data_IF_139630669006
#
_entry.id   IF_139630669006
#
_cell.length_a   1.000
_cell.length_b   1.000
_cell.length_c   1.000
_cell.angle_alpha   90.00
_cell.angle_beta   90.00
_cell.angle_gamma   90.00
#
_symmetry.space_group_name_H-M   'P 1'
#
loop_
_entity.id
_entity.type
_entity.pdbx_description
1 polymer ?
#
# COMPACT_ATOMS: atom_id res chain seq x y z
N UNK A 1 -3.43 3.49 14.72
CA UNK A 1 -2.83 2.69 13.15
C UNK A 1 -3.65 2.11 12.27
N UNK A 2 -3.81 1.37 11.14
CA UNK A 2 -4.40 1.05 10.16
C UNK A 2 -3.59 0.51 8.88
N UNK A 3 -4.56 -0.28 7.84
CA UNK A 3 -3.71 -0.63 6.42
C UNK A 3 -5.27 -0.56 6.13
N UNK A 4 -4.28 -0.45 4.59
CA UNK A 4 -4.69 0.37 3.74
C UNK A 4 -4.43 -0.14 2.42
N UNK A 5 -4.85 -0.29 1.46
CA UNK A 5 -4.54 -1.41 -0.04
C UNK A 5 -5.46 -0.80 -0.87
N UNK A 6 -4.44 -1.02 -1.98
CA UNK A 6 -4.93 -0.25 -3.43
C UNK A 6 -4.82 -1.72 -4.57
N UNK A 7 -5.21 -1.33 -5.15
CA UNK A 7 -5.35 -3.15 -6.32
C UNK A 7 -6.04 -2.65 -7.62
N UNK A 8 -5.06 -3.05 -8.93
CA UNK A 8 -5.93 -2.94 -10.28
C UNK A 8 -5.30 -4.24 -10.98
N UNK A 9 -6.91 -5.19 -11.57
CA UNK A 9 -6.94 -6.15 -11.96
C UNK A 9 -8.37 -5.60 -13.30
N UNK A 10 -8.10 -6.43 -14.51
CA UNK A 10 -8.88 -6.07 -15.11
C UNK A 10 -9.97 -5.06 -15.56
N UNK A 11 -9.04 -3.52 -15.43
CA UNK A 11 -9.67 -2.58 -15.98
C UNK A 11 -10.29 -1.92 -14.92
N UNK A 12 -10.66 -2.69 -13.25
CA UNK A 12 -10.92 -2.14 -12.11
C UNK A 12 -9.63 -1.83 -11.66
N UNK A 13 -10.17 -0.69 -10.22
CA UNK A 13 -8.81 -0.06 -9.36
C UNK A 13 -10.10 -0.14 -8.19
N UNK A 14 -9.58 -0.86 -7.26
CA UNK A 14 -10.29 -0.75 -6.13
C UNK A 14 -9.21 -0.72 -4.48
N UNK A 15 -9.44 0.51 -3.83
CA UNK A 15 -9.08 0.70 -2.55
C UNK A 15 -9.79 0.04 -1.31
N UNK A 16 -9.24 -0.22 -0.22
CA UNK A 16 -9.90 -0.65 0.90
C UNK A 16 -9.23 -0.52 1.85
N UNK A 17 -9.53 -0.49 3.09
CA UNK A 17 -8.92 0.22 4.08
C UNK A 17 -9.89 -0.94 5.44
N UNK A 18 -9.06 -1.04 6.29
CA UNK A 18 -9.43 -1.37 7.87
C UNK A 18 -10.30 -0.41 9.02
N UNK A 19 -11.56 -0.55 9.72
CA UNK A 19 -11.89 0.60 10.58
C UNK A 19 -11.40 0.65 12.05
N UNK A 20 -10.76 -0.21 12.65
CA UNK A 20 -10.29 -0.11 13.98
C UNK A 20 -9.59 1.13 14.25
N UNK A 21 -9.53 2.14 15.24
CA UNK A 21 -8.84 2.95 15.32
C UNK A 21 -7.99 2.43 16.80
N UNK A 22 -6.92 2.76 17.39
CA UNK A 22 -6.20 1.62 18.47
C UNK A 22 -5.36 4.41 18.88
N UNK A 23 -5.88 3.56 20.62
CA UNK A 23 -4.97 4.54 21.36
C UNK A 23 -3.83 3.59 22.39
N UNK A 24 -2.56 3.79 22.11
CA UNK A 24 -1.82 2.43 22.56
C UNK A 24 -2.09 1.79 22.93
N UNK A 25 -2.76 0.68 23.89
CA UNK A 25 -3.17 -0.56 23.91
C UNK A 25 -4.57 -0.85 23.69
N UNK A 26 -5.38 0.22 23.76
CA UNK A 26 -7.03 0.29 23.40
C UNK A 26 -7.28 0.01 22.41
N UNK A 27 -8.19 -0.73 21.60
CA UNK A 27 -8.89 -0.65 20.02
C UNK A 27 -10.19 -0.53 20.31
N UNK A 28 -10.98 0.61 19.25
CA UNK A 28 -11.95 1.08 19.10
C UNK A 28 -12.52 0.51 18.01
N UNK A 29 -13.12 -0.14 17.76
CA UNK A 29 -13.62 -1.15 16.44
C UNK A 29 -15.28 -0.08 15.94
N UNK A 30 -15.81 -0.57 14.95
CA UNK A 30 -16.13 -0.08 14.25
C UNK A 30 -18.25 0.32 14.64
N UNK A 31 -18.04 -0.87 15.65
CA UNK A 31 -19.56 -0.68 16.69
C UNK A 31 -19.37 0.00 17.91
N UNK A 32 -18.32 1.16 18.09
CA UNK A 32 -18.20 2.43 18.84
C UNK A 32 -18.04 3.38 18.36
N UNK A 33 -18.05 3.57 17.24
CA UNK A 33 -17.21 4.75 16.12
C UNK A 33 -18.04 4.64 15.22
N UNK A 34 -18.83 5.81 14.98
CA UNK A 34 -19.80 6.01 13.96
C UNK A 34 -18.37 6.51 12.38
N UNK A 35 -17.41 7.45 12.25
CA UNK A 35 -16.57 7.68 11.33
C UNK A 35 -15.49 6.46 11.52
N UNK A 36 -15.60 5.73 11.61
CA UNK A 36 -14.85 4.37 11.18
C UNK A 36 -14.24 4.45 9.61
N UNK A 37 -14.70 4.86 8.92
CA UNK A 37 -14.67 4.71 7.13
C UNK A 37 -13.39 5.83 6.89
N UNK A 38 -12.11 5.22 6.89
CA UNK A 38 -10.64 5.43 6.31
C UNK A 38 -10.83 6.12 5.20
N UNK A 39 -11.93 5.65 4.30
CA UNK A 39 -11.74 6.57 2.99
C UNK A 39 -12.07 7.79 2.48
N UNK A 40 -11.96 8.59 1.86
CA UNK A 40 -12.38 9.72 1.99
C UNK A 40 -12.42 10.43 0.14
N UNK A 41 -13.81 10.48 -0.67
CA UNK A 41 -13.62 10.78 -2.06
C UNK A 41 -12.82 12.35 -1.76
N UNK A 42 -12.08 12.07 -3.33
CA UNK A 42 -11.69 13.81 -3.60
C UNK A 42 -11.59 13.63 -5.30
N UNK A 43 -12.65 14.54 -5.71
CA UNK A 43 -13.33 14.37 -7.45
C UNK A 43 -13.98 12.97 -7.77
N UNK A 44 -12.64 12.34 -9.07
CA UNK A 44 -13.20 10.66 -9.16
C UNK A 44 -12.67 9.82 -8.36
N UNK A 45 -11.57 10.26 -7.57
CA UNK A 45 -10.38 9.90 -6.94
C UNK A 45 -10.90 9.38 -5.38
N UNK A 46 -10.75 8.06 -4.59
CA UNK A 46 -10.90 7.66 -3.35
C UNK A 46 -9.54 7.23 -2.75
N UNK A 47 -9.30 8.50 -1.69
CA UNK A 47 -7.83 8.01 -0.91
C UNK A 47 -8.29 7.84 0.43
N UNK A 48 -7.11 7.42 1.05
CA UNK A 48 -6.70 7.03 2.14
C UNK A 48 -5.39 7.14 2.68
N UNK A 49 -5.70 7.75 3.41
CA UNK A 49 -4.07 8.69 4.33
C UNK A 49 -4.15 7.69 6.02
N UNK A 50 -2.43 7.74 6.01
CA UNK A 50 -2.07 6.88 6.79
C UNK A 50 -0.59 7.58 7.91
N UNK A 51 -1.00 7.50 8.85
CA UNK A 51 -0.21 8.35 10.03
C UNK A 51 -1.23 8.57 11.28
N UNK A 52 -1.10 9.92 11.78
CA UNK A 52 -1.71 9.91 13.12
C UNK A 52 -3.38 9.90 12.80
N UNK A 53 -3.67 9.74 14.17
CA UNK A 53 -5.42 9.84 13.82
C UNK A 53 -6.09 10.69 13.42
N UNK A 54 -5.58 12.45 13.32
CA UNK A 54 -6.42 13.93 13.04
C UNK A 54 -5.78 13.79 11.51
N UNK A 55 -5.08 12.85 10.87
CA UNK A 55 -4.68 12.96 9.36
C UNK A 55 -5.92 12.84 8.43
N UNK A 56 -6.66 11.94 8.72
CA UNK A 56 -7.92 12.32 8.24
C UNK A 56 -8.90 13.24 7.71
N UNK A 57 -9.24 13.59 9.38
CA UNK A 57 -10.04 14.82 9.96
C UNK A 57 -9.69 16.01 9.02
N UNK A 58 -8.10 16.11 9.52
CA UNK A 58 -7.17 17.52 8.48
C UNK A 58 -7.47 17.70 6.83
N UNK A 59 -7.02 15.81 6.03
CA UNK A 59 -7.50 16.16 5.13
C UNK A 59 -8.78 16.26 4.66
N UNK A 60 -10.31 15.54 4.85
CA UNK A 60 -11.56 15.93 4.77
C UNK A 60 -11.70 17.37 5.17
N UNK A 61 -11.31 18.27 5.73
CA UNK A 61 -11.65 19.80 6.54
C UNK A 61 -10.70 20.63 5.00
N UNK A 62 -9.47 19.51 4.99
CA UNK A 62 -8.53 20.66 3.91
C UNK A 62 -9.47 20.54 2.51
N UNK A 63 -9.59 19.11 2.18
CA UNK A 63 -10.44 19.20 0.62
C UNK A 63 -11.81 19.70 0.41
N UNK A 64 -12.32 20.00 1.72
CA UNK A 64 -13.33 21.19 1.92
C UNK A 64 -13.60 22.54 1.51
N UNK A 65 -12.12 23.05 1.70
CA UNK A 65 -12.06 24.52 1.40
C UNK A 65 -11.51 24.39 -0.33
N UNK A 66 -11.72 23.88 -1.04
CA UNK A 66 -11.66 24.15 -2.53
C UNK A 66 -13.03 24.60 -3.09
N UNK A 67 -13.26 25.25 -4.14
CA UNK A 67 -14.54 25.64 -5.20
C UNK A 67 -14.26 24.93 -6.16
N UNK A 68 -12.86 24.10 -6.68
CA UNK A 68 -12.81 23.10 -7.61
C UNK A 68 -11.60 22.01 -6.76
N UNK A 69 -12.16 20.55 -7.04
CA UNK A 69 -11.50 19.51 -6.62
C UNK A 69 -10.26 19.18 -7.51
N UNK A 70 -9.12 19.07 -7.09
CA UNK A 70 -7.81 18.63 -7.38
C UNK A 70 -8.03 17.16 -8.37
N UNK A 71 -7.15 17.21 -9.54
CA UNK A 71 -7.62 15.92 -10.35
C UNK A 71 -6.40 15.48 -10.03
N UNK A 72 -6.51 14.04 -9.48
CA UNK A 72 -5.80 12.91 -9.16
C UNK A 72 -5.35 11.40 -9.61
N UNK A 73 -5.38 12.08 -10.92
CA UNK A 73 -5.39 10.77 -11.53
C UNK A 73 -3.65 10.85 -12.19
N UNK A 74 -3.11 11.51 -11.98
CA UNK A 74 -1.30 11.13 -12.59
C UNK A 74 -0.48 12.05 -11.68
N UNK A 75 1.04 11.64 -11.64
CA UNK A 75 1.80 11.63 -10.85
C UNK A 75 2.00 13.19 -10.50
N UNK A 76 1.87 14.22 -11.64
CA UNK A 76 2.01 15.49 -11.75
C UNK A 76 0.61 16.59 -10.86
N UNK A 77 -0.59 15.79 -11.34
CA UNK A 77 -1.58 16.76 -10.35
C UNK A 77 -1.37 15.82 -9.25
N UNK A 78 -1.44 14.84 -8.45
CA UNK A 78 -1.13 14.17 -7.17
C UNK A 78 0.23 15.05 -6.15
N UNK A 79 1.57 15.71 -6.91
CA UNK A 79 2.22 16.13 -6.72
C UNK A 79 1.83 18.12 -6.54
N UNK A 80 0.91 18.35 -7.51
CA UNK A 80 0.81 19.84 -7.07
C UNK A 80 0.05 20.06 -6.04
N UNK A 81 -1.19 18.99 -5.91
CA UNK A 81 -1.91 18.85 -4.46
C UNK A 81 -1.29 18.87 -3.19
N UNK A 82 -0.08 17.96 -3.54
CA UNK A 82 0.46 17.81 -2.37
C UNK A 82 1.58 18.56 -1.97
N UNK A 83 1.84 19.52 -2.60
CA UNK A 83 2.48 20.58 -2.42
C UNK A 83 1.73 22.07 -2.22
N UNK A 84 0.18 22.17 -2.07
CA UNK A 84 -0.73 22.76 -1.48
C UNK A 84 -0.97 22.08 -0.34
N UNK A 85 -1.60 20.89 0.14
CA UNK A 85 -1.84 20.40 1.47
C UNK A 85 -0.40 20.46 2.08
N UNK A 86 0.75 20.10 1.96
CA UNK A 86 1.81 20.46 2.93
C UNK A 86 1.83 21.86 3.42
N UNK A 87 1.56 23.22 2.80
CA UNK A 87 1.39 24.45 3.60
C UNK A 87 1.09 24.42 3.83
N UNK A 88 -0.09 24.16 3.64
CA UNK A 88 -1.49 24.21 4.57
C UNK A 88 -1.62 23.37 6.25
N UNK A 89 -0.99 22.23 5.75
CA UNK A 89 -0.47 21.25 7.31
C UNK A 89 0.29 22.28 8.19
N UNK A 90 1.33 22.73 7.31
CA UNK A 90 2.23 23.84 8.58
C UNK A 90 1.34 24.56 8.72
N UNK A 91 1.38 25.77 8.07
CA UNK A 91 0.65 27.00 8.13
C UNK A 91 -0.34 27.23 8.95
N UNK A 92 -1.66 26.56 8.27
CA UNK A 92 -3.17 26.44 9.15
C UNK A 92 -3.22 25.50 10.06
N UNK A 93 -2.77 23.95 9.82
CA UNK A 93 -3.47 22.73 10.67
C UNK A 93 -2.01 22.37 11.82
N UNK A 94 -1.11 23.66 11.89
CA UNK A 94 0.34 23.24 12.90
C UNK A 94 0.85 22.31 12.73
N UNK A 95 0.65 21.04 11.79
CA UNK A 95 1.40 19.79 11.67
C UNK A 95 2.75 20.24 12.22
N UNK A 96 3.04 20.09 13.51
CA UNK A 96 4.97 19.10 13.11
C UNK A 96 5.67 18.81 12.08
N UNK A 97 6.27 19.45 11.13
CA UNK A 97 7.15 18.16 10.78
C UNK A 97 8.27 17.51 11.03
N UNK A 98 8.24 16.17 10.89
CA UNK A 98 9.78 15.10 11.54
C UNK A 98 10.71 16.31 10.97
N UNK A 99 11.19 17.01 11.43
CA UNK A 99 12.63 17.56 11.28
C UNK A 99 13.78 16.09 11.58
N UNK A 100 13.97 15.16 10.74
CA UNK A 100 15.05 14.17 11.04
C UNK A 100 16.03 15.12 9.74
N UNK A 101 17.15 15.98 10.89
CA UNK A 101 18.37 16.63 10.30
C UNK A 101 19.73 16.28 8.80
N UNK A 102 18.99 14.92 8.68
CA UNK A 102 18.91 13.89 7.34
C UNK A 102 18.18 14.39 6.08
N UNK A 103 17.13 15.04 6.44
CA UNK A 103 15.81 14.93 5.34
C UNK A 103 16.21 16.20 4.56
N UNK A 104 16.27 15.54 2.82
CA UNK A 104 16.21 16.67 2.27
C UNK A 104 14.96 18.13 2.08
N UNK A 105 13.86 17.01 2.25
CA UNK A 105 12.67 18.32 2.34
C UNK A 105 11.88 17.69 3.97
N UNK A 106 11.16 18.46 4.51
CA UNK A 106 10.47 18.60 5.26
C UNK A 106 8.89 17.80 4.85
N UNK A 107 8.66 16.84 6.28
CA UNK A 107 7.63 16.08 6.12
C UNK A 107 6.05 15.86 6.22
N UNK A 108 5.21 15.68 5.59
CA UNK A 108 3.88 15.69 6.20
C UNK A 108 2.99 15.20 7.34
N UNK A 109 4.21 13.94 7.56
CA UNK A 109 3.91 12.97 8.18
C UNK A 109 2.49 12.01 8.55
N UNK A 110 2.13 12.21 7.11
CA UNK A 110 1.20 11.21 6.62
C UNK A 110 1.76 10.48 5.26
N UNK A 111 1.08 9.55 5.18
CA UNK A 111 1.00 8.85 3.64
C UNK A 111 -0.37 9.04 2.92
N UNK A 112 -0.31 8.94 1.60
CA UNK A 112 -1.45 8.75 0.68
C UNK A 112 -1.55 7.29 0.25
N UNK A 113 -2.60 6.39 0.33
CA UNK A 113 -2.67 5.31 -0.60
C UNK A 113 -3.87 6.06 -2.08
N UNK A 114 -3.89 6.05 -3.40
CA UNK A 114 -4.75 6.90 -4.04
C UNK A 114 -5.34 5.70 -4.58
N UNK A 115 -6.35 5.75 -5.15
CA UNK A 115 -6.73 4.72 -6.49
C UNK A 115 -7.86 5.90 -6.90
N UNK A 116 -7.86 5.72 -8.49
CA UNK A 116 -8.01 6.88 -9.21
C UNK A 116 -8.75 6.15 -10.71
N UNK A 117 -9.48 6.84 -11.69
CA UNK A 117 -9.83 6.87 -13.18
C UNK A 117 -7.89 6.29 -13.86
N UNK A 118 -7.43 7.40 -13.50
CA UNK A 118 -5.93 7.12 -14.41
C UNK A 118 -4.91 6.30 -13.17
N UNK A 119 -5.23 5.27 -12.33
CA UNK A 119 -4.56 3.94 -11.46
C UNK A 119 -4.11 4.18 -10.33
N UNK A 120 -3.13 3.57 -9.78
CA UNK A 120 -3.20 3.64 -8.44
C UNK A 120 -2.01 4.44 -7.94
N UNK A 121 -1.62 4.99 -7.05
CA UNK A 121 -0.89 5.92 -6.53
C UNK A 121 -0.49 5.73 -5.08
N UNK A 122 0.78 6.08 -4.51
CA UNK A 122 1.20 6.13 -3.20
C UNK A 122 1.58 7.85 -3.00
N UNK A 123 1.70 8.39 -2.21
CA UNK A 123 1.97 10.15 -1.65
C UNK A 123 2.85 9.61 -0.59
N UNK A 124 4.54 9.69 -0.42
CA UNK A 124 5.10 9.28 0.81
C UNK A 124 5.71 11.02 1.58
N UNK A 125 5.64 10.75 2.64
CA UNK A 125 5.72 12.12 3.39
C UNK A 125 6.72 12.94 3.21
N UNK A 126 7.63 12.81 1.97
CA UNK A 126 8.09 14.11 1.26
C UNK A 126 7.64 14.08 -0.05
N UNK A 127 6.54 13.75 -0.25
CA UNK A 127 6.14 14.10 -1.23
C UNK A 127 6.30 13.45 -2.89
N UNK A 128 7.32 12.42 -2.31
CA UNK A 128 7.21 11.66 -3.37
C UNK A 128 5.88 10.51 -3.77
N UNK A 129 5.99 10.86 -5.30
CA UNK A 129 4.33 9.73 -5.41
C UNK A 129 5.24 8.85 -6.58
N UNK A 130 4.70 7.86 -6.43
CA UNK A 130 5.35 6.53 -7.31
C UNK A 130 3.51 6.36 -7.50
N UNK A 131 3.46 5.93 -8.69
CA UNK A 131 2.39 4.78 -9.31
C UNK A 131 2.77 3.46 -9.76
N UNK A 132 1.59 2.46 -9.52
CA UNK A 132 1.68 1.19 -8.85
C UNK A 132 1.00 0.80 -10.18
N UNK A 133 1.82 -0.75 -10.92
CA UNK A 133 0.94 -1.36 -11.34
C UNK A 133 0.22 -2.75 -11.21
N UNK A 134 0.25 -2.98 -10.26
CA UNK A 134 -0.50 -3.66 -9.70
C UNK A 134 -1.33 -3.61 -8.24
N UNK A 135 -0.93 -3.87 -7.38
CA UNK A 135 -0.92 -3.31 -5.48
C UNK A 135 -0.44 -2.43 -5.05
N UNK A 136 -0.51 -2.36 -3.98
CA UNK A 136 0.21 -1.90 -2.73
C UNK A 136 -0.53 -1.29 -1.32
N UNK A 137 0.37 -1.49 -0.24
CA UNK A 137 -0.31 -1.32 0.75
C UNK A 137 0.19 -0.65 1.62
N UNK A 138 0.07 0.53 2.77
CA UNK A 138 0.28 0.99 3.62
C UNK A 138 0.16 0.80 5.07
N UNK A 139 0.62 1.24 6.03
CA UNK A 139 0.22 1.24 7.32
C UNK A 139 0.88 -0.07 7.89
N UNK A 140 0.28 -0.22 8.99
CA UNK A 140 1.40 -1.31 10.25
C UNK A 140 0.73 -2.43 9.75
N UNK A 141 -0.25 -2.70 9.04
CA UNK A 141 -0.41 -3.91 8.57
C UNK A 141 0.27 -4.58 7.18
N UNK A 142 0.77 -3.38 6.38
CA UNK A 142 0.97 -2.85 5.14
C UNK A 142 1.66 -4.63 4.18
N UNK A 143 2.85 -5.40 5.24
CA UNK A 143 3.60 -6.51 4.92
C UNK A 143 2.89 -7.64 4.88
N UNK A 144 1.49 -8.01 5.71
CA UNK A 144 0.62 -8.80 5.64
C UNK A 144 0.35 -8.78 4.51
N UNK A 145 -0.41 -8.04 4.39
CA UNK A 145 -1.39 -7.40 2.70
C UNK A 145 -0.67 -7.63 2.00
N UNK A 146 0.82 -6.98 1.54
CA UNK A 146 1.37 -6.93 0.26
C UNK A 146 1.81 -8.62 -0.04
N UNK A 147 2.34 -9.59 1.04
CA UNK A 147 2.37 -11.03 0.73
C UNK A 147 1.26 -11.84 0.84
N UNK A 148 -0.33 -11.37 1.24
CA UNK A 148 -1.11 -12.26 0.83
C UNK A 148 -1.81 -11.68 -0.82
N UNK A 149 -1.75 -10.47 -1.01
CA UNK A 149 -1.83 -10.00 -2.45
C UNK A 149 -0.83 -10.73 -3.27
N UNK A 150 0.36 -10.62 -2.81
CA UNK A 150 1.59 -11.41 -3.74
C UNK A 150 0.79 -12.91 -4.36
N UNK A 151 0.75 -13.46 -3.09
CA UNK A 151 0.14 -14.76 -3.26
C UNK A 151 -0.71 -15.36 -4.13
N UNK A 152 -2.24 -14.46 -3.98
CA UNK A 152 -3.48 -14.61 -4.67
C UNK A 152 -3.03 -14.01 -5.78
N UNK A 153 -2.15 -13.03 -6.55
CA UNK A 153 -2.30 -12.30 -7.62
C UNK A 153 -2.57 -13.31 -9.30
N UNK A 154 -1.53 -14.47 -9.14
CA UNK A 154 -1.83 -15.18 -9.97
C UNK A 154 -3.01 -16.24 -10.42
N UNK A 155 -3.97 -15.79 -9.45
CA UNK A 155 -5.68 -16.90 -9.52
C UNK A 155 -6.66 -15.80 -9.95
N UNK A 156 -7.70 -16.31 -10.45
CA UNK A 156 -8.65 -15.64 -10.71
C UNK A 156 -9.00 -14.78 -10.27
N UNK A 157 -9.23 -14.26 -9.20
CA UNK A 157 -9.70 -13.55 -7.95
C UNK A 157 -9.70 -11.92 -8.72
N UNK A 158 -10.96 -10.94 -8.23
CA UNK A 158 -10.99 -10.17 -8.77
C UNK A 158 -10.23 -8.90 -8.11
N UNK A 159 -9.86 -7.55 -8.32
CA UNK A 159 -9.61 -6.37 -8.23
C UNK A 159 -9.87 -6.33 -6.10
N UNK A 160 -11.26 -6.10 -6.50
CA UNK A 160 -11.83 -6.23 -4.72
C UNK A 160 -11.69 -7.38 -4.09
N UNK A 161 -11.53 -8.74 -4.64
CA UNK A 161 -11.25 -10.29 -3.94
C UNK A 161 -9.79 -9.42 -2.91
N UNK A 162 -9.01 -9.00 -4.09
CA UNK A 162 -7.76 -9.15 -3.87
C UNK A 162 -7.63 -8.30 -2.38
N UNK A 163 -8.12 -7.00 -2.76
CA UNK A 163 -7.87 -5.80 -2.03
C UNK A 163 -8.26 -6.51 -0.23
N UNK A 164 -9.88 -7.27 -0.72
CA UNK A 164 -10.47 -8.07 0.26
C UNK A 164 -8.99 -8.87 1.12
N UNK A 165 -8.84 -10.14 0.54
CA UNK A 165 -7.97 -10.52 1.08
C UNK A 165 -6.30 -9.99 1.82
N UNK A 166 -5.76 -9.23 1.19
CA UNK A 166 -4.90 -8.37 2.26
C UNK A 166 -5.36 -7.27 3.14
N UNK A 167 -6.43 -7.12 3.31
CA UNK A 167 -7.18 -6.33 4.30
C UNK A 167 -7.09 -7.44 5.23
N UNK A 168 -7.88 -8.02 5.35
CA UNK A 168 -8.28 -9.59 6.35
C UNK A 168 -7.01 -10.19 6.74
N UNK A 169 -6.22 -10.42 5.82
CA UNK A 169 -4.78 -10.82 6.33
C UNK A 169 -4.06 -10.26 7.23
N UNK A 170 -4.21 -8.45 6.85
CA UNK A 170 -3.43 -7.39 7.65
C UNK A 170 -4.12 -7.78 9.26
N UNK A 171 -5.75 -7.76 9.36
CA UNK A 171 -6.37 -8.35 10.50
C UNK A 171 -6.11 -9.28 11.47
N UNK A 172 -5.69 -10.72 10.50
CA UNK A 172 -5.31 -11.61 11.37
C UNK A 172 -3.82 -11.69 11.88
N UNK A 173 -2.98 -10.44 11.57
CA UNK A 173 -1.56 -11.37 12.15
C UNK A 173 -1.06 -9.01 12.89
N UNK A 174 -2.10 -8.22 12.20
CA UNK A 174 -1.26 -7.07 12.87
C UNK A 174 -2.33 -6.38 13.79
N UNK A 175 -2.05 -6.16 14.93
CA UNK A 175 -2.98 -5.78 15.98
C UNK A 175 -3.41 -4.19 16.37
N UNK A 176 -2.98 -3.30 15.07
CA UNK A 176 -3.50 -1.89 14.64
C UNK A 176 -4.50 -2.41 13.28
N UNK A 177 -4.58 -3.27 12.57
CA UNK A 177 -5.77 -3.64 11.60
C UNK A 177 -7.24 -4.57 12.26
N UNK A 178 -8.09 -4.23 12.08
CA UNK A 178 -9.56 -4.55 12.38
C UNK A 178 -10.78 -4.51 11.42
N UNK A 179 -11.55 -5.46 11.41
CA UNK A 179 -12.54 -5.54 11.28
C UNK A 179 -14.02 -5.32 11.54
N UNK A 180 -14.70 -4.24 11.13
CA UNK A 180 -14.82 -4.62 9.37
C UNK A 180 -13.93 -4.21 8.85
N UNK A 181 -13.96 -4.20 7.43
CA UNK A 181 -13.11 -3.28 5.98
C UNK A 181 -13.86 -2.21 5.27
N UNK A 182 -13.76 -1.02 4.80
CA UNK A 182 -14.47 -0.28 3.85
C UNK A 182 -13.48 -0.25 2.50
N UNK A 183 -14.70 -0.54 1.66
CA UNK A 183 -13.55 -0.67 0.18
C UNK A 183 -14.64 -0.02 -0.97
N UNK A 184 -13.56 0.75 -1.98
CA UNK A 184 -14.31 1.00 -3.30
C UNK A 184 -13.89 0.64 -4.54
N UNK A 185 -14.42 0.58 -5.57
CA UNK A 185 -14.28 0.56 -6.65
C UNK A 185 -14.35 1.56 -8.16
N UNK A 186 -13.45 1.40 -9.01
CA UNK A 186 -13.43 2.60 -9.49
C UNK A 186 -12.87 2.12 -11.02
N UNK A 187 -13.77 2.00 -11.77
CA UNK A 187 -13.52 1.54 -13.49
C UNK A 187 -11.92 2.69 -14.08
N UNK A 188 -11.03 1.82 -14.56
CA UNK A 188 -9.78 2.91 -15.06
C UNK A 188 -10.47 3.66 -16.59
N UNK A 189 -10.02 4.43 -16.56
CA UNK A 189 -9.43 5.30 -18.13
C UNK A 189 -9.33 3.98 -18.61
N UNK A 190 -10.27 4.16 -20.68
CA UNK A 190 -8.81 3.56 -21.54
C UNK A 190 -7.77 3.84 -21.86
N UNK A 191 -6.99 2.66 -21.99
CA UNK A 191 -5.50 2.80 -22.30
C UNK A 191 -4.79 2.45 -20.72
N UNK A 192 -5.23 3.08 -20.03
CA UNK A 192 -4.81 2.74 -18.49
C UNK A 192 -5.66 0.94 -17.96
N UNK A 193 -6.20 0.81 -18.39
CA UNK A 193 -6.71 -0.81 -18.31
C UNK A 193 -5.74 -1.75 -18.96
N UNK A 194 -5.40 -1.53 -20.18
CA UNK A 194 -4.15 -1.91 -21.22
C UNK A 194 -2.65 -2.33 -20.32
N UNK A 195 -1.90 -1.20 -20.13
CA UNK A 195 -0.99 -1.01 -19.13
C UNK A 195 -1.06 -1.80 -18.29
N UNK A 196 -1.92 -2.59 -17.88
CA UNK A 196 -2.09 -3.13 -16.44
C UNK A 196 -1.92 -4.84 -17.19
N UNK A 197 -2.67 -4.86 -18.16
CA UNK A 197 -2.20 -6.59 -19.22
C UNK A 197 -0.68 -6.99 -19.58
N UNK A 198 -0.02 -5.52 -19.82
CA UNK A 198 0.93 -5.52 -20.38
C UNK A 198 2.28 -6.57 -18.71
N UNK A 199 1.47 -5.91 -17.85
CA UNK A 199 2.21 -6.66 -16.49
C UNK A 199 2.02 -7.82 -16.33
N UNK A 200 1.05 -8.74 -16.97
CA UNK A 200 0.83 -9.99 -16.55
C UNK A 200 1.76 -10.78 -17.63
N UNK A 201 2.63 -10.30 -18.95
CA UNK A 201 3.20 -11.18 -19.34
C UNK A 201 4.77 -10.95 -19.13
N UNK A 202 5.29 -10.32 -17.65
CA UNK A 202 6.32 -10.98 -17.08
C UNK A 202 6.53 -12.07 -16.44
N UNK A 203 7.32 -12.87 -16.80
CA UNK A 203 7.02 -14.25 -16.52
C UNK A 203 7.05 -14.48 -15.20
N UNK A 204 6.44 -15.19 -14.49
CA UNK A 204 6.66 -15.84 -12.90
C UNK A 204 8.00 -15.98 -12.32
N UNK A 205 8.58 -14.90 -11.53
CA UNK A 205 9.70 -15.16 -10.63
C UNK A 205 9.70 -16.56 -10.06
N UNK A 206 10.39 -17.26 -10.70
CA UNK A 206 11.34 -18.79 -10.35
C UNK A 206 10.81 -18.73 -9.03
N UNK A 207 9.96 -19.53 -8.48
CA UNK A 207 9.80 -20.57 -7.37
C UNK A 207 11.08 -20.23 -6.51
N UNK A 208 11.15 -19.96 -4.92
CA UNK A 208 12.30 -19.74 -4.60
C UNK A 208 12.71 -21.05 -3.42
N UNK A 209 11.68 -22.19 -4.14
CA UNK A 209 12.07 -23.09 -3.33
C UNK A 209 13.10 -24.52 -4.55
N UNK A 210 13.22 -23.66 -5.35
CA UNK A 210 14.46 -25.21 -6.19
C UNK A 210 15.96 -24.93 -5.61
N UNK A 211 15.90 -25.34 -4.49
CA UNK A 211 16.95 -25.09 -3.78
C UNK A 211 17.29 -26.91 -3.67
N UNK A 212 17.96 -27.52 -4.96
CA UNK A 212 18.28 -28.73 -4.91
C UNK A 212 19.46 -29.05 -3.58
N UNK A 213 18.96 -30.33 -3.23
CA UNK A 213 19.72 -30.84 -1.49
C UNK A 213 21.88 -30.69 -2.52
N UNK A 214 22.21 -29.72 -1.98
CA UNK A 214 24.12 -29.82 -2.16
C UNK A 214 24.25 -31.21 -2.35
N UNK A 215 24.71 -32.03 -2.71
CA UNK A 215 25.41 -33.08 -3.05
C UNK A 215 26.58 -33.44 -1.58
N UNK A 216 26.21 -34.66 -1.01
CA UNK A 216 27.35 -34.72 0.10
C UNK A 216 28.54 -35.16 -0.44
N UNK A 217 29.74 -34.57 0.24
CA UNK A 217 30.94 -34.37 -0.08
C UNK A 217 31.52 -35.59 0.18
N UNK A 218 30.51 -36.54 0.98
CA UNK A 218 31.30 -37.90 1.77
C UNK A 218 31.91 -39.18 0.62
N UNK A 219 32.34 -38.88 -0.52
CA UNK A 219 32.49 -40.06 -1.86
C UNK A 219 33.52 -39.62 -2.32
N UNK A 220 34.43 -39.05 -1.48
CA UNK A 220 35.82 -39.34 -2.55
C UNK A 220 36.39 -40.93 -2.06
N UNK A 221 37.49 -41.38 -2.77
CA UNK A 221 37.85 -42.39 -2.60
C UNK A 221 39.57 -41.95 -2.29
N UNK A 222 39.68 -43.05 -1.01
CA UNK A 222 40.91 -42.48 -0.52
C UNK A 222 42.27 -43.02 -1.36
N UNK A 223 43.39 -42.68 -0.97
CA UNK A 223 44.77 -42.73 -1.98
C UNK A 223 44.82 -44.45 -1.25
N UNK A 224 45.49 -45.19 -2.60
CA UNK A 224 45.80 -46.13 -2.83
C UNK A 224 47.11 -46.14 -2.03
N UNK A 225 47.95 -47.30 -1.43
CA UNK A 225 48.89 -47.46 -0.63
C UNK A 225 50.12 -48.30 -1.89
N UNK A 226 50.65 -47.40 -1.66
CA UNK A 226 52.32 -47.59 -1.94
C UNK A 226 52.39 -48.55 -1.41
N UNK A 227 52.83 -50.46 -1.94
CA UNK A 227 53.81 -51.04 -1.48
C UNK A 227 55.03 -50.86 -1.96
N UNK A 228 55.98 -50.92 -1.04
CA UNK A 228 57.02 -50.51 -1.03
C UNK A 228 57.77 -51.64 -0.37
N UNK A 229 58.34 -52.89 -1.07
CA UNK A 229 59.16 -54.20 -0.51
C UNK A 229 60.35 -53.67 -0.21
N UNK A 230 60.93 -54.34 0.78
CA UNK A 230 62.02 -54.86 0.58
C UNK A 230 61.96 -55.46 2.52
#
# INVERSE_FOLDING_TARGET
MTTVVVTKKSGIACIAADTLATYGDMQESADLIANSDKLIRIGDAWVAPTGPASAQLVLKHFVSTFDELPCLEDTDGIFDFLTVLQRALRDEYFVQGKEDSTDDFESMRMELLIASPGGLFGAYPQRSVQEYNRFYAFGSGAEYAMGAMQAAWGTAVSAEELARIGVETAACFDVGTGLPLTLRTIPLQEGRAEAGLFAEQVAPSRPLLDASPAADPASAPGPAEERTGH
#
